data_IF_288362835071
#
_entry.id   IF_288362835071
#
_cell.length_a   1.000
_cell.length_b   1.000
_cell.length_c   1.000
_cell.angle_alpha   90.00
_cell.angle_beta   90.00
_cell.angle_gamma   90.00
#
_symmetry.space_group_name_H-M   'P 1'
#
loop_
_entity.id
_entity.type
_entity.pdbx_description
1 polymer ?
#
# COMPACT_ATOMS: atom_id res chain seq x y z
N UNK A 1 -35.40 34.28 -25.16
CA UNK A 1 -34.21 33.30 -24.80
C UNK A 1 -33.47 33.74 -23.56
N UNK A 2 -33.36 32.47 -22.74
CA UNK A 2 -32.83 31.44 -22.56
C UNK A 2 -31.85 32.40 -21.40
N UNK A 3 -31.60 31.45 -20.41
CA UNK A 3 -32.16 30.13 -19.55
C UNK A 3 -31.32 29.94 -18.27
N UNK A 4 -32.02 28.69 -17.47
CA UNK A 4 -31.65 28.21 -16.32
C UNK A 4 -30.85 28.67 -14.98
N UNK A 5 -31.39 28.79 -14.09
CA UNK A 5 -31.41 27.82 -12.85
C UNK A 5 -29.68 27.23 -11.93
N UNK A 6 -30.11 27.99 -10.90
CA UNK A 6 -29.08 27.16 -9.93
C UNK A 6 -29.63 27.19 -8.43
N UNK A 7 -30.81 26.84 -7.99
CA UNK A 7 -31.19 26.72 -6.68
C UNK A 7 -30.99 25.18 -5.62
N UNK A 8 -29.68 25.22 -5.70
CA UNK A 8 -29.40 23.64 -5.33
C UNK A 8 -29.74 23.52 -3.60
N UNK A 9 -31.36 23.13 -3.86
CA UNK A 9 -32.19 22.60 -2.38
C UNK A 9 -31.56 21.07 -1.77
N UNK A 10 -31.14 21.10 -0.99
CA UNK A 10 -30.65 20.10 0.05
C UNK A 10 -31.83 19.07 0.31
N UNK A 11 -32.32 18.13 -0.21
CA UNK A 11 -33.03 17.12 0.25
C UNK A 11 -32.66 15.45 -0.41
N UNK A 12 -32.26 14.78 -0.20
CA UNK A 12 -33.04 13.52 -0.55
C UNK A 12 -32.57 12.56 0.70
N UNK A 13 -33.60 12.47 1.46
CA UNK A 13 -34.02 11.24 2.30
C UNK A 13 -33.29 9.87 1.71
N UNK A 14 -32.88 9.13 2.87
CA UNK A 14 -32.50 8.00 2.48
C UNK A 14 -33.78 6.68 2.56
N UNK A 15 -33.59 6.34 1.34
CA UNK A 15 -34.54 5.11 0.94
C UNK A 15 -34.02 4.44 1.23
N UNK A 16 -34.96 3.19 2.43
CA UNK A 16 -34.84 1.56 2.34
C UNK A 16 -34.85 1.11 1.20
N UNK A 17 -34.14 0.12 1.01
CA UNK A 17 -34.16 -1.03 0.07
C UNK A 17 -33.94 -2.36 0.83
N UNK A 18 -34.79 -3.08 1.33
CA UNK A 18 -34.45 -4.55 1.67
C UNK A 18 -34.95 -5.46 0.58
N UNK A 19 -33.47 -5.73 -0.28
CA UNK A 19 -33.32 -6.99 -1.22
C UNK A 19 -33.47 -8.45 -0.45
N UNK A 20 -34.59 -8.71 -0.03
CA UNK A 20 -34.80 -10.34 0.39
C UNK A 20 -34.22 -11.29 -1.12
N UNK A 21 -33.11 -12.01 -0.84
CA UNK A 21 -32.96 -13.10 -1.24
C UNK A 21 -33.82 -14.46 -0.91
N UNK A 22 -34.96 -15.00 -1.58
CA UNK A 22 -35.50 -16.00 -1.57
C UNK A 22 -34.52 -16.76 -1.87
N UNK A 23 -34.12 -17.71 -2.09
CA UNK A 23 -33.99 -18.80 -2.87
C UNK A 23 -34.68 -20.51 -2.33
N UNK A 24 -35.42 -20.23 -3.00
CA UNK A 24 -36.43 -21.64 -3.16
C UNK A 24 -35.61 -23.01 -2.90
N UNK A 25 -36.57 -23.42 -2.23
CA UNK A 25 -36.45 -24.68 -1.50
C UNK A 25 -36.47 -26.43 -3.01
N UNK A 26 -35.11 -26.64 -3.03
CA UNK A 26 -35.23 -28.10 -3.76
C UNK A 26 -34.81 -29.34 -2.72
N UNK A 27 -36.08 -29.81 -2.50
CA UNK A 27 -35.99 -31.28 -1.63
C UNK A 27 -35.17 -32.26 -2.14
N UNK A 28 -33.87 -32.55 -1.79
CA UNK A 28 -33.44 -34.04 -2.17
C UNK A 28 -32.31 -34.02 -1.15
N UNK A 29 -32.39 -35.49 -0.57
CA UNK A 29 -31.78 -35.81 0.31
C UNK A 29 -30.07 -35.31 1.14
N UNK A 30 -30.38 -34.57 2.00
CA UNK A 30 -28.63 -34.05 2.43
C UNK A 30 -28.68 -34.50 3.87
N UNK A 31 -27.39 -35.34 3.58
CA UNK A 31 -26.91 -35.73 5.20
C UNK A 31 -26.38 -34.65 6.63
N UNK A 32 -26.75 -35.36 7.54
CA UNK A 32 -27.03 -34.68 8.88
C UNK A 32 -25.40 -34.03 8.77
N UNK A 33 -25.06 -32.98 9.34
CA UNK A 33 -24.35 -31.59 9.24
C UNK A 33 -23.08 -32.06 9.99
N UNK A 34 -22.07 -32.14 9.30
CA UNK A 34 -20.69 -32.42 9.75
C UNK A 34 -20.53 -30.88 10.25
N UNK A 35 -20.35 -30.64 11.39
CA UNK A 35 -20.06 -29.58 12.40
C UNK A 35 -18.67 -28.87 11.44
N UNK A 36 -18.74 -28.08 10.65
CA UNK A 36 -17.76 -26.95 10.15
C UNK A 36 -17.22 -26.42 11.26
N UNK A 37 -16.04 -26.90 11.42
CA UNK A 37 -14.43 -26.19 12.20
C UNK A 37 -14.27 -24.77 11.19
N UNK A 38 -15.23 -23.82 12.36
CA UNK A 38 -14.67 -22.42 11.92
C UNK A 38 -13.01 -22.38 11.84
N UNK A 39 -13.37 -22.24 9.56
CA UNK A 39 -11.95 -22.24 9.38
C UNK A 39 -11.79 -20.74 10.20
N UNK A 40 -10.69 -20.97 11.28
CA UNK A 40 -9.63 -20.05 11.81
C UNK A 40 -8.89 -19.76 11.20
N UNK A 41 -9.05 -18.26 10.24
CA UNK A 41 -8.43 -17.27 9.39
C UNK A 41 -7.21 -17.25 10.09
N UNK A 42 -5.93 -18.42 10.05
CA UNK A 42 -4.32 -18.35 10.62
C UNK A 42 -3.77 -16.99 9.48
N UNK A 43 -4.09 -15.76 10.83
CA UNK A 43 -3.79 -14.47 10.44
C UNK A 43 -2.14 -14.78 10.80
N UNK A 44 -2.06 -15.46 8.99
CA UNK A 44 -0.11 -15.26 9.49
C UNK A 44 0.54 -14.25 9.60
N UNK A 45 1.23 -14.50 10.38
CA UNK A 45 1.68 -13.56 11.38
C UNK A 45 2.37 -12.42 9.66
N UNK A 46 2.06 -11.29 9.79
CA UNK A 46 2.83 -10.64 8.93
C UNK A 46 4.20 -10.83 9.56
N UNK A 47 5.36 -11.51 8.42
CA UNK A 47 6.59 -11.58 8.94
C UNK A 47 7.36 -9.81 8.94
N UNK A 48 7.67 -9.85 10.09
CA UNK A 48 8.08 -8.64 10.85
C UNK A 48 9.20 -7.99 9.36
N UNK A 49 8.62 -7.48 8.66
CA UNK A 49 9.76 -6.81 7.99
C UNK A 49 10.93 -5.86 8.41
N UNK A 50 12.23 -6.54 8.38
CA UNK A 50 12.88 -5.42 9.14
C UNK A 50 13.27 -4.32 7.82
N UNK A 51 13.03 -2.87 8.39
CA UNK A 51 13.42 -1.74 7.54
C UNK A 51 14.33 -0.93 7.51
N UNK A 52 15.11 -0.91 6.79
CA UNK A 52 16.59 -0.49 7.03
C UNK A 52 16.85 0.21 5.56
N UNK A 53 17.70 1.80 5.75
CA UNK A 53 18.14 3.16 5.09
C UNK A 53 18.77 2.24 3.68
N UNK A 54 18.35 2.92 2.77
CA UNK A 54 18.96 2.17 1.69
C UNK A 54 19.94 4.17 0.78
N UNK A 55 21.07 4.05 0.92
CA UNK A 55 21.49 5.51 -0.58
C UNK A 55 21.28 5.30 -1.48
N UNK A 56 20.72 6.06 -2.00
CA UNK A 56 20.72 6.51 -3.82
C UNK A 56 22.03 6.79 -3.97
N UNK A 57 22.20 6.02 -5.22
CA UNK A 57 23.57 5.89 -5.47
C UNK A 57 23.43 6.14 -7.46
N UNK A 58 22.54 5.96 -8.27
CA UNK A 58 22.12 6.01 -9.73
C UNK A 58 21.32 7.06 -10.21
N UNK A 59 21.09 7.09 -11.18
CA UNK A 59 20.23 7.95 -12.08
C UNK A 59 18.69 8.45 -11.74
N UNK A 60 18.27 6.66 -11.74
CA UNK A 60 16.41 6.34 -11.76
C UNK A 60 16.04 6.36 -10.11
N UNK A 61 15.25 7.19 -8.81
CA UNK A 61 15.12 6.86 -8.15
C UNK A 61 14.04 5.64 -8.23
N UNK A 62 13.55 5.18 -9.37
CA UNK A 62 12.53 4.26 -9.38
C UNK A 62 13.28 2.79 -9.35
N UNK A 63 14.22 2.69 -10.22
CA UNK A 63 14.90 1.65 -10.20
C UNK A 63 15.60 1.47 -8.56
N UNK A 64 15.48 -0.39 -7.65
CA UNK A 64 16.10 -0.42 -7.05
C UNK A 64 17.39 -0.91 -7.02
N UNK A 65 18.03 -1.23 -8.54
CA UNK A 65 19.65 -1.69 -8.22
C UNK A 65 20.63 0.01 -8.52
N UNK A 66 19.78 1.08 -8.14
CA UNK A 66 20.22 2.39 -7.70
C UNK A 66 20.68 2.85 -6.18
N UNK A 67 20.33 1.71 -5.82
CA UNK A 67 20.20 1.64 -4.11
C UNK A 67 21.86 0.97 -3.74
N UNK A 68 21.89 1.38 -2.36
CA UNK A 68 22.72 0.64 -1.51
C UNK A 68 22.77 0.70 -0.21
N UNK A 69 23.08 -0.32 0.61
CA UNK A 69 22.61 -0.10 1.84
C UNK A 69 23.65 0.76 2.46
N UNK A 70 23.07 1.50 3.42
CA UNK A 70 22.92 2.86 4.28
C UNK A 70 23.86 2.53 5.84
N UNK A 71 24.90 3.11 5.99
CA UNK A 71 25.14 2.43 7.43
C UNK A 71 24.83 3.44 8.27
N UNK A 72 23.72 4.01 7.70
CA UNK A 72 23.32 5.71 8.74
C UNK A 72 21.81 6.20 8.03
N UNK A 73 21.12 6.09 8.50
CA UNK A 73 20.56 7.35 8.26
C UNK A 73 20.64 8.82 7.88
N UNK A 74 20.62 9.09 6.62
CA UNK A 74 20.94 10.02 6.20
C UNK A 74 20.57 11.85 6.56
N UNK A 75 21.79 12.36 7.00
CA UNK A 75 20.95 14.15 7.07
C UNK A 75 20.73 14.67 5.57
N UNK A 76 19.89 14.15 5.01
CA UNK A 76 20.20 15.11 3.67
C UNK A 76 19.42 16.31 4.01
N UNK A 77 20.21 17.30 3.32
CA UNK A 77 19.54 19.00 3.26
C UNK A 77 18.63 18.98 2.44
N UNK A 78 17.21 19.56 2.83
CA UNK A 78 16.15 19.52 2.61
C UNK A 78 15.68 20.05 0.96
N UNK A 79 15.60 19.02 -0.15
CA UNK A 79 15.86 19.27 -1.65
C UNK A 79 15.23 18.64 -2.44
N UNK A 80 15.76 18.29 -4.16
CA UNK A 80 14.71 18.19 -4.96
C UNK A 80 14.87 16.87 -5.62
N UNK A 81 15.88 16.07 -5.02
CA UNK A 81 16.20 14.57 -5.65
C UNK A 81 16.31 13.98 -4.55
N UNK A 82 15.73 12.49 -4.29
CA UNK A 82 15.87 11.33 -3.19
C UNK A 82 17.56 10.73 -3.47
N UNK A 83 17.64 10.75 -2.01
CA UNK A 83 18.84 11.38 -1.34
C UNK A 83 18.85 9.38 -0.95
N UNK A 84 17.83 8.87 -0.02
CA UNK A 84 18.12 7.91 0.76
C UNK A 84 16.32 7.16 0.81
N UNK A 85 16.09 6.37 0.76
CA UNK A 85 14.83 5.39 1.46
C UNK A 85 14.82 4.64 2.76
N UNK A 86 13.76 4.35 2.65
CA UNK A 86 13.35 3.76 4.17
C UNK A 86 12.60 2.21 3.36
N UNK A 87 13.36 1.27 3.13
CA UNK A 87 12.48 -0.42 2.90
C UNK A 87 13.36 -1.88 3.43
N UNK A 88 12.59 -2.79 2.84
CA UNK A 88 13.20 -3.85 3.18
C UNK A 88 14.36 -4.66 2.89
N UNK A 89 15.17 -5.65 2.97
CA UNK A 89 15.62 -6.11 1.60
C UNK A 89 14.96 -7.43 0.83
N UNK A 90 15.34 -6.96 -0.60
CA UNK A 90 14.90 -7.80 -1.67
C UNK A 90 15.01 -9.23 -1.38
N UNK A 91 13.91 -10.38 -0.44
CA UNK A 91 14.35 -11.75 -0.49
C UNK A 91 14.81 -12.10 -1.54
N UNK A 92 13.88 -11.90 -2.97
CA UNK A 92 14.48 -12.77 -4.24
C UNK A 92 15.80 -11.99 -4.76
N UNK A 93 16.61 -11.28 -4.39
CA UNK A 93 17.82 -11.06 -4.40
C UNK A 93 18.79 -11.94 -3.18
N UNK A 94 19.43 -12.87 -4.02
CA UNK A 94 20.61 -13.75 -3.25
C UNK A 94 21.79 -13.03 -3.13
N UNK A 95 21.85 -11.76 -3.43
CA UNK A 95 22.83 -10.80 -2.90
C UNK A 95 22.49 -10.02 -1.95
N UNK A 96 21.19 -9.60 -1.13
CA UNK A 96 21.21 -8.72 -0.46
C UNK A 96 21.91 -7.12 -1.00
N UNK A 97 21.61 -6.71 -2.23
CA UNK A 97 22.38 -5.87 -2.40
C UNK A 97 20.98 -4.50 -2.81
N UNK A 98 20.29 -4.96 -3.12
CA UNK A 98 18.44 -4.19 -3.26
C UNK A 98 17.40 -3.85 -2.45
N UNK A 99 16.93 -3.17 -2.38
CA UNK A 99 15.96 -2.86 -1.49
C UNK A 99 13.73 -3.46 -2.01
N UNK A 100 13.73 -3.87 -1.31
CA UNK A 100 12.07 -4.50 -1.72
C UNK A 100 11.31 -3.45 -1.94
N UNK A 101 10.96 -2.94 -3.18
CA UNK A 101 10.17 -1.82 -3.55
C UNK A 101 8.64 -2.00 -3.92
N UNK A 102 8.38 -3.61 -3.71
CA UNK A 102 7.37 -4.25 -3.59
C UNK A 102 6.74 -4.69 -2.54
N UNK A 103 7.60 -4.80 -1.18
CA UNK A 103 6.72 -4.05 0.10
C UNK A 103 6.15 -3.37 0.44
N UNK A 104 5.17 -3.13 1.29
CA UNK A 104 4.27 -1.98 2.02
C UNK A 104 5.53 -1.19 2.73
N UNK A 105 4.95 -0.17 2.28
CA UNK A 105 5.64 1.21 3.30
C UNK A 105 5.52 0.91 4.64
N UNK A 106 6.76 1.65 5.15
CA UNK A 106 6.95 1.48 6.88
C UNK A 106 5.96 2.71 7.72
N UNK A 107 5.15 2.61 8.21
CA UNK A 107 3.87 3.02 8.81
C UNK A 107 2.77 3.00 8.10
N UNK A 108 2.39 2.54 6.99
CA UNK A 108 1.32 2.67 6.22
C UNK A 108 0.88 1.54 5.24
N UNK A 109 -0.48 0.42 5.98
CA UNK A 109 -0.73 -0.80 5.50
C UNK A 109 -1.13 -0.38 3.22
N UNK A 110 -1.04 -1.49 2.97
CA UNK A 110 -1.37 -0.95 1.42
C UNK A 110 -0.88 -0.25 0.44
N UNK A 111 0.00 0.28 1.21
CA UNK A 111 0.96 0.88 -0.07
C UNK A 111 2.37 0.96 0.02
N UNK A 112 2.77 0.45 -1.07
CA UNK A 112 4.44 0.23 -1.72
C UNK A 112 5.37 1.15 -1.59
N UNK A 113 6.79 0.48 -0.90
CA UNK A 113 7.76 1.64 -1.38
C UNK A 113 7.87 2.08 -2.18
N UNK A 114 7.76 1.78 -3.41
CA UNK A 114 7.49 1.91 -4.90
C UNK A 114 6.19 2.89 -5.14
N UNK A 115 5.48 3.19 -4.01
CA UNK A 115 4.28 4.30 -4.82
C UNK A 115 4.29 5.20 -3.80
N UNK A 116 5.29 4.89 -2.74
CA UNK A 116 6.03 5.99 -1.92
C UNK A 116 7.14 7.00 -2.27
N UNK A 117 7.77 6.33 -3.00
CA UNK A 117 9.26 6.47 -3.12
C UNK A 117 8.68 7.87 -4.88
N UNK A 118 7.08 7.31 -5.87
CA UNK A 118 6.78 8.00 -6.82
C UNK A 118 5.98 9.33 -5.95
N UNK A 119 5.68 9.17 -4.88
CA UNK A 119 4.55 10.71 -4.50
C UNK A 119 5.93 10.83 -4.21
N UNK A 120 6.60 11.37 -3.65
CA UNK A 120 8.22 11.82 -2.98
C UNK A 120 8.96 12.39 -4.19
N UNK A 121 9.03 11.62 -5.43
CA UNK A 121 9.75 12.36 -6.58
C UNK A 121 8.75 13.20 -7.42
N UNK A 122 7.54 12.80 -7.02
CA UNK A 122 6.55 14.51 -7.61
C UNK A 122 5.59 15.42 -6.80
N UNK A 123 6.87 15.24 -5.94
CA UNK A 123 6.74 16.56 -4.60
C UNK A 123 5.77 16.06 -3.52
N UNK A 124 5.24 15.11 -2.97
CA UNK A 124 4.89 14.82 -2.08
C UNK A 124 5.94 14.45 -1.16
N UNK A 125 6.05 15.04 0.07
CA UNK A 125 7.13 15.13 1.18
C UNK A 125 6.55 13.57 2.14
N UNK A 126 7.46 12.90 2.29
CA UNK A 126 6.54 11.23 3.11
C UNK A 126 7.99 10.77 3.49
N UNK A 127 7.77 9.88 4.62
CA UNK A 127 8.53 8.94 5.52
C UNK A 127 9.98 8.26 5.15
N UNK A 128 9.17 7.57 3.68
CA UNK A 128 9.73 6.41 2.88
C UNK A 128 10.67 6.68 2.04
N UNK A 129 11.00 8.67 2.02
CA UNK A 129 12.15 8.45 0.81
C UNK A 129 12.33 10.12 1.27
N UNK A 130 13.62 10.24 1.80
CA UNK A 130 14.46 11.47 2.17
C UNK A 130 14.91 12.24 0.82
N UNK A 131 15.24 13.43 0.89
CA UNK A 131 15.76 14.44 -0.63
C UNK A 131 16.95 15.20 -0.62
N UNK A 132 17.72 15.73 -0.98
CA UNK A 132 18.64 15.84 -1.05
C UNK A 132 18.54 17.31 -2.74
N UNK A 133 18.88 18.44 -2.16
CA UNK A 133 18.93 19.58 -3.08
C UNK A 133 19.41 19.68 -4.20
#
# INVERSE_FOLDING_TARGET
MATSINKGLRALTFGLFMLGLVFTSQAGEIDPPKKEKKAATVVKSVAELDYVHWDFTGTDPLNPEHYERADQPANCQLGSQICQVQAPEDTDDPTGNTPDFSADAPGMSGTSVLSRINAAVSGSPNETATKKD
#
